data_IF_428554241602
#
_entry.id   IF_428554241602
#
_cell.length_a   1.000
_cell.length_b   1.000
_cell.length_c   1.000
_cell.angle_alpha   90.00
_cell.angle_beta   90.00
_cell.angle_gamma   90.00
#
_symmetry.space_group_name_H-M   'P 1'
#
loop_
_entity.id
_entity.type
_entity.pdbx_description
1 polymer ?
#
# COMPACT_ATOMS: atom_id res chain seq x y z
N UNK A 1 14.92 -18.26 -20.61
CA UNK A 1 13.60 -17.68 -20.85
C UNK A 1 12.54 -18.35 -19.95
N UNK A 2 12.17 -17.06 -19.39
CA UNK A 2 10.67 -17.16 -18.41
C UNK A 2 9.92 -18.49 -18.97
N UNK A 3 9.54 -19.73 -18.45
CA UNK A 3 9.14 -20.46 -18.39
C UNK A 3 7.32 -20.19 -18.17
N UNK A 4 6.66 -19.14 -17.78
CA UNK A 4 5.69 -18.30 -17.49
C UNK A 4 5.68 -17.32 -16.40
N UNK A 5 4.21 -17.11 -16.01
CA UNK A 5 4.15 -16.09 -14.64
C UNK A 5 3.25 -16.24 -14.28
N UNK A 6 3.17 -15.65 -13.08
CA UNK A 6 1.79 -15.89 -11.48
C UNK A 6 0.96 -14.75 -11.87
N UNK A 7 -0.19 -14.40 -11.48
CA UNK A 7 -0.75 -13.40 -11.40
C UNK A 7 -1.75 -13.58 -10.41
N UNK A 8 -1.90 -12.54 -9.47
CA UNK A 8 -2.61 -12.32 -8.28
C UNK A 8 -4.35 -12.92 -9.36
N UNK A 9 -4.90 -13.68 -8.39
CA UNK A 9 -6.57 -13.81 -8.55
C UNK A 9 -7.13 -12.91 -8.33
N UNK A 10 -7.30 -12.21 -6.97
CA UNK A 10 -8.02 -10.62 -6.70
C UNK A 10 -8.00 -9.73 -7.52
N UNK A 11 -9.19 -8.87 -7.92
CA UNK A 11 -8.63 -7.58 -8.38
C UNK A 11 -8.22 -6.81 -7.28
N UNK A 12 -6.65 -6.14 -8.07
CA UNK A 12 -5.75 -5.19 -7.30
C UNK A 12 -6.51 -4.04 -7.60
N UNK A 13 -7.92 -3.81 -8.49
CA UNK A 13 -8.24 -1.96 -7.91
C UNK A 13 -8.92 -1.87 -6.99
N UNK A 14 -9.33 -3.10 -6.08
CA UNK A 14 -10.10 -3.07 -4.98
C UNK A 14 -9.42 -2.79 -3.86
N UNK A 15 -10.18 -2.09 -2.78
CA UNK A 15 -9.61 -1.80 -1.69
C UNK A 15 -10.04 -0.93 -0.93
N UNK A 16 -10.46 -0.96 0.20
CA UNK A 16 -11.09 -0.19 1.52
C UNK A 16 -10.85 0.85 2.06
N UNK A 17 -10.83 2.20 1.27
CA UNK A 17 -9.74 3.32 1.46
C UNK A 17 -10.58 4.01 2.64
N UNK A 18 -12.13 3.97 2.99
CA UNK A 18 -12.28 4.79 4.42
C UNK A 18 -11.92 3.98 5.21
N UNK A 19 -12.01 2.50 5.33
CA UNK A 19 -11.19 2.10 6.05
C UNK A 19 -9.93 2.53 6.57
N UNK A 20 -9.00 2.47 5.94
CA UNK A 20 -7.62 2.79 5.89
C UNK A 20 -7.07 4.68 5.91
N UNK A 21 -8.25 4.92 6.24
CA UNK A 21 -8.61 6.50 6.49
C UNK A 21 -8.26 7.45 5.56
N UNK A 22 -8.43 6.94 4.32
CA UNK A 22 -8.06 7.42 2.65
C UNK A 22 -9.01 8.24 2.29
N UNK A 23 -8.83 9.42 1.21
CA UNK A 23 -9.77 10.05 0.95
C UNK A 23 -9.73 9.33 -0.57
N UNK A 24 -10.51 9.66 -1.33
CA UNK A 24 -11.12 8.97 -2.57
C UNK A 24 -10.29 9.80 -3.97
N UNK A 25 -9.87 10.44 -3.53
CA UNK A 25 -8.72 11.40 -4.59
C UNK A 25 -7.16 11.04 -3.98
N UNK A 26 -7.13 10.89 -3.47
CA UNK A 26 -5.65 10.31 -2.40
C UNK A 26 -5.72 8.46 -2.82
N UNK A 27 -6.96 7.27 -2.58
CA UNK A 27 -6.91 6.35 -2.95
C UNK A 27 -6.45 6.23 -4.61
N UNK A 28 -7.20 6.79 -5.56
CA UNK A 28 -6.62 6.48 -7.00
C UNK A 28 -5.01 6.74 -7.06
N UNK A 29 -4.33 7.59 -6.56
CA UNK A 29 -2.98 7.42 -6.60
C UNK A 29 -2.00 7.06 -5.97
N UNK A 30 -2.89 5.86 -4.96
CA UNK A 30 -1.82 4.84 -4.50
C UNK A 30 -1.90 3.74 -4.50
N UNK A 31 -0.47 2.94 -5.14
CA UNK A 31 -0.10 2.21 -5.78
C UNK A 31 -0.75 0.89 -5.36
N UNK A 32 -1.28 0.13 -6.35
CA UNK A 32 -1.95 -1.42 -5.56
C UNK A 32 -0.80 -2.46 -4.54
N UNK A 33 0.27 -2.53 -4.36
CA UNK A 33 0.71 -3.09 -3.86
C UNK A 33 1.16 -2.07 -2.63
N UNK A 34 1.01 -1.14 -2.23
CA UNK A 34 0.75 -0.48 -0.81
C UNK A 34 -0.46 -0.50 -0.31
N UNK A 35 -1.53 -0.72 -1.49
CA UNK A 35 -3.04 -1.14 -0.90
C UNK A 35 -3.44 -2.46 -0.30
N UNK A 36 -2.77 -3.35 -0.86
CA UNK A 36 -2.78 -5.13 -0.56
C UNK A 36 -1.98 -5.09 0.80
N UNK A 37 -0.70 -4.46 0.79
CA UNK A 37 0.59 -4.37 1.97
C UNK A 37 -0.30 -4.07 3.10
N UNK A 38 -1.08 -2.88 3.60
CA UNK A 38 -1.74 -1.98 4.39
C UNK A 38 -3.39 -3.19 4.71
N UNK A 39 -3.92 -3.82 3.90
CA UNK A 39 -5.07 -4.83 4.17
C UNK A 39 -4.33 -6.36 4.82
N UNK A 40 -2.95 -6.84 4.21
CA UNK A 40 -2.57 -7.86 4.95
C UNK A 40 -1.57 -7.79 6.06
N UNK A 41 -1.25 -6.26 6.12
CA UNK A 41 -0.67 -6.29 7.69
C UNK A 41 -1.31 -6.35 8.65
N UNK A 42 -2.80 -5.31 8.66
CA UNK A 42 -3.79 -5.35 9.33
C UNK A 42 -4.57 -7.14 9.75
N UNK A 43 -4.63 -7.70 8.69
CA UNK A 43 -5.25 -9.22 8.78
C UNK A 43 -4.20 -9.74 9.41
N UNK A 44 -2.89 -9.67 9.23
CA UNK A 44 -2.19 -10.50 10.30
C UNK A 44 -2.22 -9.92 11.84
N UNK A 45 -2.53 -9.13 11.98
CA UNK A 45 -2.68 -8.85 13.42
C UNK A 45 -4.10 -9.50 14.13
N UNK A 46 -5.02 -9.29 12.99
CA UNK A 46 -6.56 -10.06 13.36
C UNK A 46 -6.20 -11.50 13.37
N UNK A 47 -5.74 -12.13 12.50
CA UNK A 47 -5.17 -13.45 12.64
C UNK A 47 -4.29 -13.86 13.98
N UNK A 48 -3.62 -12.94 14.52
CA UNK A 48 -2.80 -13.08 15.17
C UNK A 48 -3.60 -13.11 16.92
N UNK A 49 -4.78 -12.36 16.76
CA UNK A 49 -5.84 -11.63 18.15
C UNK A 49 -5.00 -10.41 18.75
N UNK A 50 -4.04 -9.69 17.65
CA UNK A 50 -3.43 -8.56 18.69
C UNK A 50 -4.71 -7.30 18.37
N UNK A 51 -5.16 -7.08 18.71
CA UNK A 51 -5.92 -5.67 18.55
C UNK A 51 -4.35 -4.14 18.00
N UNK A 52 -4.67 -3.51 16.98
CA UNK A 52 -3.87 -2.99 17.16
C UNK A 52 -3.62 -1.40 18.06
N UNK A 53 -4.83 -1.24 19.12
CA UNK A 53 -4.01 -0.48 20.33
C UNK A 53 -2.92 -0.83 21.08
N UNK A 54 -2.49 -2.11 21.13
CA UNK A 54 -1.47 -2.98 21.74
C UNK A 54 -0.12 -2.62 20.99
N UNK A 55 0.13 -1.79 20.04
CA UNK A 55 1.07 -1.97 18.71
C UNK A 55 1.14 -0.32 18.63
N UNK A 56 0.01 0.31 18.53
CA UNK A 56 0.04 1.88 18.36
C UNK A 56 0.87 2.32 19.52
N UNK A 57 1.77 3.27 19.38
CA UNK A 57 2.57 4.02 20.22
C UNK A 57 2.93 3.36 20.96
N UNK A 58 3.48 2.03 20.43
CA UNK A 58 5.28 1.49 20.59
C UNK A 58 6.63 1.42 20.13
N UNK A 59 7.53 1.09 20.36
CA UNK A 59 8.92 0.91 19.80
C UNK A 59 8.75 -0.32 18.81
N UNK A 60 7.64 -0.69 18.31
CA UNK A 60 7.33 -1.29 17.32
C UNK A 60 7.66 -0.99 15.95
N UNK A 61 8.45 -1.64 15.00
CA UNK A 61 9.12 -1.26 14.17
C UNK A 61 9.01 -1.91 12.80
N UNK A 62 8.51 -0.88 11.74
CA UNK A 62 8.09 -1.99 10.39
C UNK A 62 9.17 -1.84 9.12
N UNK A 63 9.03 -3.20 8.73
CA UNK A 63 10.14 -2.93 7.97
C UNK A 63 9.34 -3.51 6.46
N UNK A 64 9.84 -3.31 4.80
CA UNK A 64 8.90 -3.91 3.65
C UNK A 64 10.15 -4.02 3.06
N UNK A 65 10.26 -5.10 2.41
CA UNK A 65 10.89 -5.33 0.56
C UNK A 65 10.18 -4.87 -0.21
N UNK A 66 10.89 -3.82 -0.96
CA UNK A 66 10.00 -3.48 -2.56
C UNK A 66 11.50 -2.96 -3.58
N UNK A 67 10.88 -3.67 -4.65
CA UNK A 67 12.10 -3.87 -5.76
C UNK A 67 11.62 -3.08 -7.34
N UNK A 68 10.23 -3.45 -7.44
CA UNK A 68 9.56 -2.68 -8.59
C UNK A 68 8.78 -1.57 -8.55
N UNK A 69 9.12 -0.31 -9.18
CA UNK A 69 8.53 0.73 -9.37
C UNK A 69 7.15 0.82 -10.13
N UNK A 70 6.67 0.26 -10.56
CA UNK A 70 5.87 0.08 -12.02
C UNK A 70 5.03 1.24 -12.06
N UNK A 71 4.03 1.27 -11.12
CA UNK A 71 3.02 1.68 -10.92
C UNK A 71 2.44 3.48 -10.58
N UNK A 72 4.56 3.84 -10.48
CA UNK A 72 5.10 5.29 -10.19
C UNK A 72 5.37 5.29 -11.56
N UNK A 73 5.91 4.54 -12.87
CA UNK A 73 6.18 4.89 -13.84
C UNK A 73 4.85 5.35 -14.60
N UNK A 74 4.07 4.50 -14.39
CA UNK A 74 2.41 4.90 -15.10
C UNK A 74 1.29 5.81 -15.31
N UNK A 75 1.71 5.96 -13.46
CA UNK A 75 0.71 7.27 -12.87
C UNK A 75 2.04 8.48 -13.47
N UNK A 76 2.88 8.50 -13.63
CA UNK A 76 3.81 9.79 -13.66
C UNK A 76 4.20 9.83 -15.46
N UNK A 77 3.55 8.95 -16.17
CA UNK A 77 3.97 9.02 -17.65
C UNK A 77 3.12 9.76 -18.73
N UNK A 78 2.51 10.77 -18.33
CA UNK A 78 1.67 11.93 -18.67
C UNK A 78 1.57 12.89 -17.41
N UNK A 79 2.14 14.22 -17.37
CA UNK A 79 2.68 15.41 -16.75
C UNK A 79 0.96 15.81 -16.07
N UNK A 80 0.86 15.64 -17.24
CA UNK A 80 -0.13 17.09 -17.06
C UNK A 80 -1.40 16.00 -16.77
N UNK A 81 -1.47 14.26 -16.56
CA UNK A 81 -2.35 13.49 -15.88
C UNK A 81 -2.17 12.96 -14.35
N UNK A 82 -1.09 13.20 -14.12
CA UNK A 82 0.05 13.11 -12.72
C UNK A 82 -1.33 13.57 -11.47
N UNK A 83 -1.34 12.08 -10.83
CA UNK A 83 -2.66 12.39 -9.67
C UNK A 83 -1.84 13.62 -8.77
N UNK A 84 -2.72 14.55 -8.14
CA UNK A 84 -1.72 15.28 -6.71
C UNK A 84 -1.37 14.24 -5.79
N UNK A 85 -1.49 13.58 -5.84
CA UNK A 85 -1.20 12.44 -4.32
C UNK A 85 0.12 11.15 -5.17
N UNK A 86 0.74 11.70 -5.91
CA UNK A 86 1.48 10.57 -6.83
C UNK A 86 2.57 10.31 -5.99
N UNK A 87 3.50 11.45 -5.47
CA UNK A 87 4.61 11.50 -4.69
C UNK A 87 4.34 10.09 -3.67
N UNK A 88 3.20 10.57 -2.74
CA UNK A 88 3.04 10.16 -1.57
C UNK A 88 2.26 8.87 -2.05
N UNK A 89 1.84 8.61 -2.85
CA UNK A 89 1.04 7.48 -3.03
C UNK A 89 2.09 6.34 -3.58
N UNK A 90 3.23 6.80 -4.19
CA UNK A 90 3.91 5.36 -5.09
C UNK A 90 5.40 5.36 -4.50
N UNK A 91 6.24 6.38 -3.59
CA UNK A 91 7.06 6.43 -3.25
C UNK A 91 7.22 4.47 -2.72
N UNK A 92 8.72 4.69 -2.67
CA UNK A 92 8.99 2.81 -2.13
C UNK A 92 8.94 3.09 -0.43
N UNK A 93 9.28 3.96 -0.04
CA UNK A 93 9.29 4.37 1.54
C UNK A 93 7.67 4.36 2.04
N UNK A 94 6.88 4.85 1.74
CA UNK A 94 5.44 5.06 1.86
C UNK A 94 5.13 3.46 1.72
N UNK A 95 5.32 2.61 1.57
CA UNK A 95 5.02 1.13 1.74
C UNK A 95 5.46 0.41 3.31
N UNK A 96 6.35 1.07 3.56
CA UNK A 96 6.39 0.76 5.21
C UNK A 96 6.04 2.02 6.45
N UNK A 97 6.09 3.09 5.72
CA UNK A 97 5.37 4.36 6.21
C UNK A 97 4.01 4.54 6.48
N UNK A 98 3.27 3.90 5.56
CA UNK A 98 1.90 3.82 5.63
C UNK A 98 1.56 2.70 6.49
N UNK A 99 2.18 1.74 6.63
CA UNK A 99 1.67 0.88 7.73
C UNK A 99 1.80 0.98 8.89
N UNK A 100 3.07 1.57 9.18
CA UNK A 100 3.35 2.31 10.48
C UNK A 100 2.84 3.67 11.16
N UNK A 101 2.30 4.31 10.53
CA UNK A 101 1.09 5.37 10.40
C UNK A 101 0.06 4.88 10.85
N UNK A 102 -0.55 3.55 9.76
CA UNK A 102 -1.78 3.16 10.47
C UNK A 102 -1.90 2.61 11.51
N UNK A 103 -1.15 1.20 11.51
CA UNK A 103 -1.09 0.96 12.87
C UNK A 103 -0.46 1.25 14.30
#
# INVERSE_FOLDING_TARGET
VAEGGYFLKEDVSKWDAPFFATSPVEARAIDPQQRILLEVAYESLENAGIPIEKISNTETACFVGGFTNDYKKIVTQDIHATPQYAITGTAVSMLANRVSWFL
#
